data_IF_697088609162
#
_entry.id   IF_697088609162
#
_cell.length_a   1.000
_cell.length_b   1.000
_cell.length_c   1.000
_cell.angle_alpha   90.00
_cell.angle_beta   90.00
_cell.angle_gamma   90.00
#
_symmetry.space_group_name_H-M   'P 1'
#
loop_
_entity.id
_entity.type
_entity.pdbx_description
1 polymer ?
#
# COMPACT_ATOMS: atom_id res chain seq x y z
N UNK A 1 -17.56 -5.48 -15.21
CA UNK A 1 -16.23 -5.71 -14.37
C UNK A 1 -15.90 -5.07 -13.75
N UNK A 2 -15.45 -5.34 -12.57
CA UNK A 2 -15.42 -4.75 -10.95
C UNK A 2 -14.40 -3.54 -10.93
N UNK A 3 -13.22 -3.83 -12.34
CA UNK A 3 -12.17 -2.95 -12.64
C UNK A 3 -12.65 -1.62 -12.94
N UNK A 4 -14.12 -1.59 -13.43
CA UNK A 4 -13.81 -0.38 -14.78
C UNK A 4 -15.08 0.56 -13.78
N UNK A 5 -14.77 1.54 -13.52
CA UNK A 5 -15.72 2.40 -12.88
C UNK A 5 -15.52 3.75 -13.97
N UNK A 6 -17.08 3.96 -14.13
CA UNK A 6 -18.14 5.15 -14.95
C UNK A 6 -17.67 6.18 -14.37
N UNK A 7 -17.63 6.91 -15.33
CA UNK A 7 -18.01 8.74 -15.26
C UNK A 7 -18.45 9.14 -14.07
N UNK A 8 -19.71 8.59 -14.19
CA UNK A 8 -20.43 9.16 -12.80
C UNK A 8 -19.77 8.89 -11.42
N UNK A 9 -19.16 8.17 -11.28
CA UNK A 9 -18.83 7.07 -9.95
C UNK A 9 -17.32 8.12 -9.26
N UNK A 10 -16.57 8.70 -10.16
CA UNK A 10 -15.55 9.61 -10.02
C UNK A 10 -16.00 11.09 -9.18
N UNK A 11 -16.02 11.24 -8.14
CA UNK A 11 -16.58 12.43 -7.49
C UNK A 11 -15.26 13.41 -7.27
N UNK A 12 -14.37 12.48 -6.99
CA UNK A 12 -12.91 12.74 -6.17
C UNK A 12 -11.79 12.21 -7.15
N UNK A 13 -11.59 10.78 -7.31
CA UNK A 13 -10.24 10.78 -7.56
C UNK A 13 -10.14 10.85 -9.14
N UNK A 14 -11.35 11.06 -10.01
CA UNK A 14 -11.02 11.50 -11.26
C UNK A 14 -10.15 12.61 -11.61
N UNK A 15 -10.49 13.83 -10.67
CA UNK A 15 -9.80 14.74 -10.50
C UNK A 15 -8.31 15.13 -9.52
N UNK A 16 -8.33 14.31 -8.41
CA UNK A 16 -7.29 14.24 -8.01
C UNK A 16 -6.09 13.24 -8.14
N UNK A 17 -6.61 11.79 -8.79
CA UNK A 17 -5.41 10.96 -9.27
C UNK A 17 -4.76 11.85 -10.14
N UNK A 18 -5.16 12.84 -11.25
CA UNK A 18 -4.17 13.15 -12.03
C UNK A 18 -3.85 12.55 -13.21
N UNK A 19 -2.82 12.86 -13.58
CA UNK A 19 -2.26 11.30 -14.72
C UNK A 19 -2.17 9.87 -14.73
N UNK A 20 -2.10 9.87 -13.26
CA UNK A 20 -2.13 8.52 -13.03
C UNK A 20 -3.32 7.53 -13.25
N UNK A 21 -4.38 8.32 -13.66
CA UNK A 21 -5.70 7.66 -13.90
C UNK A 21 -5.53 6.86 -15.18
N UNK A 22 -5.95 5.54 -15.73
CA UNK A 22 -5.63 5.35 -16.71
C UNK A 22 -7.37 5.36 -17.26
N UNK A 23 -7.04 6.62 -18.27
CA UNK A 23 -8.67 6.46 -18.91
C UNK A 23 -8.76 6.15 -20.50
N UNK A 24 -10.06 5.76 -20.48
CA UNK A 24 -10.44 5.21 -22.11
C UNK A 24 -11.55 5.89 -22.36
N UNK A 25 -12.11 5.35 -23.75
CA UNK A 25 -13.20 5.67 -24.33
C UNK A 25 -14.48 4.78 -24.77
N UNK A 26 -15.44 4.34 -24.54
CA UNK A 26 -16.16 3.78 -25.28
C UNK A 26 -15.89 3.51 -26.77
N UNK A 27 -16.88 3.13 -27.56
CA UNK A 27 -17.53 3.44 -29.08
C UNK A 27 -18.71 4.61 -28.96
N UNK A 28 -18.56 5.11 -28.23
CA UNK A 28 -19.62 6.25 -27.83
C UNK A 28 -19.16 7.33 -27.41
N UNK A 29 -17.68 7.23 -27.37
CA UNK A 29 -16.88 8.46 -27.00
C UNK A 29 -17.42 8.52 -25.54
N UNK A 30 -18.02 7.94 -25.15
CA UNK A 30 -18.15 8.00 -23.48
C UNK A 30 -16.51 8.14 -22.72
N UNK A 31 -16.40 9.09 -21.79
CA UNK A 31 -15.04 8.69 -20.28
C UNK A 31 -15.08 7.57 -19.91
N UNK A 32 -14.68 6.87 -19.72
CA UNK A 32 -14.56 6.08 -18.88
C UNK A 32 -12.52 5.74 -17.77
N UNK A 33 -12.33 4.98 -16.96
CA UNK A 33 -11.45 4.83 -16.24
C UNK A 33 -11.53 3.50 -15.49
N UNK A 34 -10.19 3.10 -15.73
CA UNK A 34 -9.75 2.08 -14.99
C UNK A 34 -9.59 2.05 -13.34
N UNK A 35 -10.31 1.76 -12.39
CA UNK A 35 -9.42 1.62 -11.29
C UNK A 35 -8.72 1.34 -10.74
N UNK A 36 -7.76 2.68 -10.05
CA UNK A 36 -6.41 2.78 -10.03
C UNK A 36 -6.57 2.56 -8.27
N UNK A 37 -7.67 2.93 -7.64
CA UNK A 37 -7.78 2.42 -6.35
C UNK A 37 -9.49 2.26 -6.04
N UNK A 38 -9.98 2.19 -4.91
CA UNK A 38 -10.98 2.04 -4.94
C UNK A 38 -11.95 2.62 -3.46
N UNK A 39 -11.58 3.64 -3.01
CA UNK A 39 -11.99 4.43 -2.16
C UNK A 39 -13.44 4.85 -2.34
N UNK A 40 -13.70 5.60 -3.42
CA UNK A 40 -14.59 6.03 -3.64
C UNK A 40 -16.09 4.73 -3.51
N UNK A 41 -15.67 3.63 -4.34
CA UNK A 41 -16.19 2.31 -5.16
C UNK A 41 -16.73 1.80 -3.57
N UNK A 42 -15.87 1.99 -2.83
CA UNK A 42 -16.64 1.20 -1.46
C UNK A 42 -17.15 2.22 -0.59
N UNK A 43 -16.58 3.10 -0.73
CA UNK A 43 -17.80 4.39 0.27
C UNK A 43 -19.01 4.43 -0.42
N UNK A 44 -19.20 4.40 -1.56
CA UNK A 44 -20.43 4.62 -2.24
C UNK A 44 -21.15 3.13 -1.71
N UNK A 45 -20.82 1.99 -2.27
CA UNK A 45 -21.35 0.49 -1.32
C UNK A 45 -21.77 1.09 0.44
N UNK A 46 -20.78 1.68 1.10
CA UNK A 46 -21.09 1.87 2.32
C UNK A 46 -22.40 2.61 2.84
N UNK A 47 -22.31 3.54 2.24
CA UNK A 47 -23.20 4.84 2.20
C UNK A 47 -24.90 4.43 1.59
N UNK A 48 -24.81 3.37 0.99
CA UNK A 48 -26.16 2.78 0.62
C UNK A 48 -26.48 1.97 1.08
N UNK A 49 -25.51 1.12 2.20
CA UNK A 49 -26.03 -0.44 2.93
C UNK A 49 -25.60 -0.16 4.28
N UNK A 50 -24.90 0.65 5.12
CA UNK A 50 -25.00 1.13 6.34
C UNK A 50 -25.44 2.53 7.06
N UNK A 51 -26.46 2.32 7.62
CA UNK A 51 -27.44 3.13 8.17
C UNK A 51 -27.32 3.67 9.54
N UNK A 52 -26.64 2.88 10.57
CA UNK A 52 -26.85 2.48 12.03
C UNK A 52 -24.92 2.99 12.86
N UNK A 53 -24.76 3.13 13.80
CA UNK A 53 -23.94 3.20 14.26
C UNK A 53 -23.49 1.96 14.74
N UNK A 54 -24.34 1.19 14.32
CA UNK A 54 -24.41 -0.11 15.53
C UNK A 54 -24.11 -1.33 14.60
N UNK A 55 -23.71 -1.02 13.34
CA UNK A 55 -23.23 -1.67 12.09
C UNK A 55 -21.65 -1.34 12.50
N UNK A 56 -21.01 -0.70 13.22
CA UNK A 56 -19.73 -0.14 12.89
C UNK A 56 -18.99 -0.72 14.36
N UNK A 57 -17.70 -0.94 14.37
CA UNK A 57 -16.88 -0.79 13.28
C UNK A 57 -17.04 -1.58 12.00
N UNK A 58 -16.98 -1.19 10.70
CA UNK A 58 -16.76 -2.18 9.78
C UNK A 58 -15.60 -2.50 8.97
N UNK A 59 -15.02 -3.31 8.37
CA UNK A 59 -14.03 -3.67 7.85
C UNK A 59 -13.78 -4.71 6.63
N UNK A 60 -13.57 -4.08 5.41
CA UNK A 60 -14.23 -5.04 4.21
C UNK A 60 -13.19 -4.81 3.34
N UNK A 61 -12.80 -6.09 2.70
CA UNK A 61 -10.82 -5.90 1.53
C UNK A 61 -11.82 -6.72 0.07
N UNK A 62 -10.56 -6.58 -0.45
CA UNK A 62 -10.77 -7.30 -1.70
C UNK A 62 -9.37 -7.46 -2.28
N UNK A 63 -9.07 -8.16 -3.06
CA UNK A 63 -7.87 -8.79 -3.93
C UNK A 63 -8.27 -9.26 -5.02
N UNK A 64 -7.78 -7.47 -5.75
CA UNK A 64 -8.54 -7.57 -6.95
C UNK A 64 -7.26 -6.80 -7.53
N UNK A 65 -7.48 -6.57 -9.19
CA UNK A 65 -6.25 -5.94 -9.97
C UNK A 65 -6.57 -4.21 -10.06
N UNK A 66 -5.87 -3.56 -9.76
CA UNK A 66 -5.61 -2.03 -10.04
C UNK A 66 -4.99 -1.63 -11.12
N UNK A 67 -5.71 -0.81 -12.02
CA UNK A 67 -4.98 -0.09 -13.38
C UNK A 67 -4.74 1.58 -12.34
N UNK A 68 -3.24 1.86 -13.02
CA UNK A 68 -2.41 3.07 -13.41
C UNK A 68 -1.58 3.34 -14.34
N UNK A 69 -1.94 4.57 -14.93
CA UNK A 69 -0.83 5.03 -15.66
C UNK A 69 -0.04 5.42 -15.72
N UNK A 70 1.21 4.13 -15.39
CA UNK A 70 2.57 4.50 -14.86
C UNK A 70 3.43 4.64 -16.24
N UNK A 71 4.13 5.75 -15.86
CA UNK A 71 4.45 6.68 -16.66
C UNK A 71 5.90 5.35 -17.20
N UNK A 72 6.64 5.25 -16.48
CA UNK A 72 7.40 4.49 -16.35
C UNK A 72 7.74 3.07 -15.81
N UNK A 73 7.27 2.38 -16.31
CA UNK A 73 7.22 0.96 -16.02
C UNK A 73 8.16 -0.05 -16.07
N UNK A 74 8.58 -0.56 -15.00
CA UNK A 74 9.87 -1.36 -14.94
C UNK A 74 9.97 -2.49 -13.74
N UNK A 75 11.26 -2.99 -13.86
CA UNK A 75 11.43 -3.80 -12.84
C UNK A 75 10.19 -5.18 -13.23
N UNK A 76 9.68 -5.24 -14.02
CA UNK A 76 8.51 -6.80 -13.95
C UNK A 76 7.49 -6.54 -13.40
N UNK A 77 7.12 -7.22 -12.74
CA UNK A 77 5.73 -6.79 -11.60
C UNK A 77 5.97 -6.01 -10.13
N UNK A 78 7.25 -5.49 -10.17
CA UNK A 78 7.54 -4.66 -9.08
C UNK A 78 6.79 -2.90 -9.54
N UNK A 79 7.10 -2.66 -10.58
CA UNK A 79 6.35 -1.59 -11.38
C UNK A 79 5.57 -1.72 -12.46
N UNK A 80 4.17 -1.85 -12.50
CA UNK A 80 3.63 -2.18 -13.69
C UNK A 80 2.07 -1.39 -13.88
N UNK A 81 1.58 -0.99 -15.03
CA UNK A 81 0.52 -0.60 -15.17
C UNK A 81 -0.78 -1.10 -14.97
N UNK A 82 -0.57 -3.29 -14.59
CA UNK A 82 -1.37 -3.80 -13.97
C UNK A 82 -1.29 -4.54 -12.81
N UNK A 83 -1.24 -4.33 -11.99
CA UNK A 83 -0.72 -5.10 -10.71
C UNK A 83 -2.12 -5.57 -9.81
N UNK A 84 -1.90 -7.03 -8.77
CA UNK A 84 -2.95 -7.34 -7.76
C UNK A 84 -2.70 -6.88 -6.76
N UNK A 85 -3.19 -6.24 -6.03
CA UNK A 85 -3.56 -5.62 -4.94
C UNK A 85 -4.57 -6.73 -3.90
N UNK A 86 -4.02 -6.21 -2.30
CA UNK A 86 -5.15 -6.83 -1.16
C UNK A 86 -5.78 -4.99 -0.97
N UNK A 87 -6.83 -4.83 -1.12
CA UNK A 87 -7.06 -3.49 0.01
C UNK A 87 -8.31 -3.73 0.56
N UNK A 88 -7.98 -3.01 1.66
CA UNK A 88 -9.28 -3.14 3.13
C UNK A 88 -9.76 -1.59 3.18
N UNK A 89 -10.94 -1.60 3.43
CA UNK A 89 -11.26 -0.43 3.80
C UNK A 89 -11.96 -0.35 5.26
N UNK A 90 -11.84 0.90 6.42
CA UNK A 90 -12.71 1.00 7.47
C UNK A 90 -13.48 1.79 7.38
N UNK A 91 -14.78 1.69 8.48
CA UNK A 91 -15.69 2.34 8.70
C UNK A 91 -15.48 2.08 10.21
N UNK A 92 -15.79 3.82 10.92
CA UNK A 92 -15.86 3.85 11.99
C UNK A 92 -16.61 5.01 12.70
N UNK A 93 -16.90 5.39 13.69
CA UNK A 93 -17.89 5.89 14.53
C UNK A 93 -17.27 7.12 14.62
N UNK A 94 -15.91 7.21 14.98
CA UNK A 94 -15.24 7.78 15.25
C UNK A 94 -13.67 7.83 15.03
N UNK A 95 -12.96 8.87 15.72
CA UNK A 95 -11.38 9.38 15.51
C UNK A 95 -10.90 7.50 16.54
N UNK A 96 -11.03 7.55 17.25
CA UNK A 96 -10.87 6.60 18.58
C UNK A 96 -11.06 5.08 18.06
N UNK A 97 -11.89 5.04 17.71
CA UNK A 97 -12.66 3.80 17.04
C UNK A 97 -11.75 3.39 15.39
N UNK A 98 -11.25 4.93 14.86
CA UNK A 98 -10.35 4.80 13.56
C UNK A 98 -9.29 4.48 13.95
N UNK A 99 -8.54 4.81 14.99
CA UNK A 99 -7.11 4.65 15.16
C UNK A 99 -6.90 3.24 16.17
N UNK A 100 -7.87 2.44 16.49
CA UNK A 100 -7.96 1.04 17.20
C UNK A 100 -7.77 0.00 15.87
N UNK A 101 -8.92 0.47 15.19
CA UNK A 101 -9.01 -0.47 13.76
C UNK A 101 -7.13 0.24 13.03
N UNK A 102 -6.92 0.95 12.83
CA UNK A 102 -5.55 1.00 12.51
C UNK A 102 -4.59 0.45 13.39
N UNK A 103 -4.08 0.64 14.33
CA UNK A 103 -3.22 -0.10 14.70
C UNK A 103 -3.01 -1.77 15.05
N UNK A 104 -4.74 -2.12 14.71
CA UNK A 104 -4.77 -3.66 14.46
C UNK A 104 -4.24 -3.94 12.42
N UNK A 105 -4.65 -2.94 12.07
CA UNK A 105 -4.15 -3.04 10.78
C UNK A 105 -3.13 -3.23 10.48
N UNK A 106 -2.38 -2.24 11.40
CA UNK A 106 -0.59 -1.79 11.31
C UNK A 106 -0.14 -3.35 11.81
N UNK A 107 -0.57 -3.85 12.87
CA UNK A 107 0.07 -5.10 13.24
C UNK A 107 -0.32 -6.14 12.74
N UNK A 108 -1.32 -6.07 12.28
CA UNK A 108 -1.74 -7.49 10.79
C UNK A 108 -0.51 -7.41 10.17
N UNK A 109 -0.28 -6.30 9.11
CA UNK A 109 0.71 -6.14 7.86
C UNK A 109 2.11 -6.74 8.49
N UNK A 110 2.44 -6.05 10.21
CA UNK A 110 3.50 -6.68 10.42
C UNK A 110 3.64 -8.33 10.53
N UNK A 111 2.68 -8.48 11.11
CA UNK A 111 2.61 -10.53 11.36
C UNK A 111 2.40 -10.90 9.46
N UNK A 112 1.90 -10.63 8.74
CA UNK A 112 2.07 -11.22 7.43
C UNK A 112 3.48 -10.92 7.02
N UNK A 113 4.17 -10.03 6.97
CA UNK A 113 5.92 -9.52 6.88
C UNK A 113 6.72 -10.28 7.51
N UNK A 114 6.65 -10.57 8.57
CA UNK A 114 7.10 -11.64 9.75
C UNK A 114 7.17 -12.68 8.87
N UNK A 115 5.88 -13.09 8.82
CA UNK A 115 5.43 -14.96 8.69
C UNK A 115 6.44 -15.12 6.73
N UNK A 116 6.24 -13.99 6.05
CA UNK A 116 6.78 -14.43 4.93
C UNK A 116 8.94 -14.42 5.01
N UNK A 117 8.70 -13.82 6.41
CA UNK A 117 10.50 -14.01 6.62
C UNK A 117 11.02 -12.83 6.41
N UNK A 118 10.20 -11.54 5.63
CA UNK A 118 11.06 -10.56 4.77
C UNK A 118 11.53 -9.27 5.79
N UNK A 119 12.86 -8.92 6.05
CA UNK A 119 13.27 -7.88 6.75
C UNK A 119 12.27 -6.89 6.53
N UNK A 120 11.89 -5.32 7.00
CA UNK A 120 11.41 -4.20 6.62
C UNK A 120 11.48 -3.24 7.60
N UNK A 121 10.73 -2.35 7.26
CA UNK A 121 10.60 -1.59 8.08
C UNK A 121 9.50 -0.82 8.11
N UNK A 122 8.74 0.20 8.75
CA UNK A 122 7.96 0.67 8.59
C UNK A 122 8.01 2.26 8.97
N UNK A 123 7.57 2.94 7.86
CA UNK A 123 8.24 4.23 7.41
C UNK A 123 6.65 5.24 7.58
N UNK A 124 7.14 6.60 8.23
CA UNK A 124 6.25 7.74 8.28
C UNK A 124 6.34 8.15 6.90
N UNK A 125 5.20 8.27 6.07
CA UNK A 125 5.12 8.97 4.86
C UNK A 125 3.95 9.94 4.97
N UNK A 126 3.64 10.71 3.32
CA UNK A 126 3.14 11.60 2.71
C UNK A 126 1.73 11.28 2.74
N UNK A 127 0.55 10.87 3.12
CA UNK A 127 -0.86 10.31 2.39
C UNK A 127 -1.31 11.21 1.00
N UNK A 128 -0.07 11.79 0.25
CA UNK A 128 -0.40 11.95 -1.05
C UNK A 128 -1.70 12.44 -1.25
N UNK A 129 -1.87 12.26 -2.65
CA UNK A 129 -3.31 12.58 -3.44
C UNK A 129 -4.68 12.02 -2.48
N UNK A 130 -4.24 10.65 -2.23
CA UNK A 130 -5.12 9.97 -1.43
C UNK A 130 -5.49 11.03 -0.02
N UNK A 131 -4.60 11.25 0.56
CA UNK A 131 -4.76 12.37 1.32
C UNK A 131 -5.17 11.80 2.77
N UNK A 132 -5.39 12.77 3.90
CA UNK A 132 -5.89 11.85 5.18
C UNK A 132 -4.62 12.77 6.12
N UNK A 133 -4.84 12.24 7.84
CA UNK A 133 -3.93 12.90 8.75
C UNK A 133 -2.70 12.07 8.67
N UNK A 134 -2.45 10.59 8.55
CA UNK A 134 -1.51 10.23 8.55
C UNK A 134 -1.41 8.99 8.23
N UNK A 135 -0.54 8.69 7.30
CA UNK A 135 -0.03 7.32 6.71
C UNK A 135 1.33 6.70 6.98
N UNK A 136 1.31 5.43 6.89
CA UNK A 136 3.21 4.96 7.34
C UNK A 136 2.73 3.47 5.78
N UNK A 137 3.81 3.69 5.57
CA UNK A 137 4.22 2.76 4.25
C UNK A 137 5.37 1.79 4.86
N UNK A 138 5.15 0.22 4.42
CA UNK A 138 5.87 -1.26 4.56
C UNK A 138 6.53 -0.92 3.56
N UNK A 139 8.06 -1.11 4.06
CA UNK A 139 9.12 -0.92 3.22
C UNK A 139 10.21 -2.41 2.95
N UNK A 140 10.32 -3.15 2.08
CA UNK A 140 11.18 -4.22 2.24
C UNK A 140 12.41 -4.07 2.27
N UNK A 141 13.46 -4.57 2.92
CA UNK A 141 14.88 -3.38 2.61
C UNK A 141 15.37 -4.33 1.55
N UNK A 142 15.50 -3.96 0.38
CA UNK A 142 16.50 -4.23 -0.85
C UNK A 142 17.47 -3.61 -1.57
N UNK A 143 18.58 -3.73 -1.83
CA UNK A 143 19.67 -2.57 -2.64
C UNK A 143 18.91 -2.45 -4.11
N UNK A 144 17.93 -2.66 -4.22
CA UNK A 144 17.35 -2.48 -5.99
C UNK A 144 16.18 -1.85 -5.39
N UNK A 145 15.78 -1.35 -4.18
CA UNK A 145 14.75 -0.44 -4.24
C UNK A 145 14.74 0.84 -4.52
N UNK A 146 13.66 1.12 -5.03
CA UNK A 146 12.91 2.73 -6.02
C UNK A 146 13.34 3.86 -3.94
N UNK A 147 12.54 3.62 -3.11
CA UNK A 147 12.61 4.45 -1.84
C UNK A 147 14.16 5.10 -1.39
N UNK A 148 14.20 6.00 -1.29
CA UNK A 148 15.70 6.40 0.30
C UNK A 148 14.97 6.25 1.17
N UNK A 149 15.21 5.89 2.52
CA UNK A 149 14.89 5.79 3.83
C UNK A 149 16.28 5.58 4.94
N UNK A 150 15.55 6.72 5.67
CA UNK A 150 16.66 6.89 6.90
C UNK A 150 16.46 6.17 8.03
N UNK A 151 16.72 5.02 8.48
CA UNK A 151 16.47 4.51 9.59
C UNK A 151 18.09 4.48 10.70
N UNK A 152 17.20 4.16 11.97
CA UNK A 152 18.23 4.23 13.20
C UNK A 152 18.36 3.21 13.07
N UNK A 153 20.30 2.77 13.37
CA UNK A 153 20.94 1.70 13.60
C UNK A 153 20.39 1.10 14.99
N UNK A 154 19.79 1.95 15.99
CA UNK A 154 19.11 1.25 17.00
C UNK A 154 18.40 1.25 17.64
N UNK A 155 16.88 2.03 16.94
CA UNK A 155 15.67 1.67 17.41
C UNK A 155 14.92 1.15 16.18
N UNK A 156 13.62 1.16 15.77
CA UNK A 156 12.46 1.33 15.10
C UNK A 156 12.02 2.50 14.33
N UNK A 157 12.88 3.82 14.55
CA UNK A 157 12.61 4.95 13.61
C UNK A 157 13.10 4.63 12.25
N UNK A 158 12.16 5.23 11.13
CA UNK A 158 12.18 5.12 9.80
C UNK A 158 11.48 5.94 8.94
N UNK A 159 12.23 7.11 7.88
CA UNK A 159 11.30 7.76 7.63
C UNK A 159 11.66 7.85 6.28
N UNK A 160 10.85 8.27 5.63
CA UNK A 160 11.38 8.80 4.20
C UNK A 160 12.21 9.83 3.89
N UNK A 161 13.28 9.62 3.47
CA UNK A 161 14.69 11.13 3.49
C UNK A 161 13.91 12.39 3.13
N UNK A 162 12.95 12.34 2.10
CA UNK A 162 12.15 13.41 1.29
C UNK A 162 11.55 14.16 2.53
N UNK A 163 11.22 13.68 4.04
CA UNK A 163 10.84 14.08 5.37
C UNK A 163 11.74 15.04 5.54
N UNK A 164 13.07 14.24 5.69
CA UNK A 164 14.11 15.15 6.41
C UNK A 164 14.89 16.29 6.39
N UNK A 165 14.97 15.99 4.62
CA UNK A 165 15.83 16.75 4.07
C UNK A 165 14.81 18.38 3.67
N UNK A 166 16.02 19.31 4.25
CA UNK A 166 15.48 20.98 3.74
C UNK A 166 15.71 21.01 2.46
N UNK A 167 15.31 22.33 1.61
CA UNK A 167 15.74 22.49 0.31
C UNK A 167 17.19 22.34 0.27
N UNK A 168 17.77 21.71 -0.90
CA UNK A 168 19.02 22.10 -1.55
C UNK A 168 20.08 21.01 -0.74
N UNK A 169 19.61 19.94 0.45
CA UNK A 169 20.47 19.44 1.18
C UNK A 169 20.35 17.99 0.48
N UNK A 170 21.77 17.43 0.32
CA UNK A 170 22.22 16.20 -0.33
C UNK A 170 21.59 15.13 0.84
N UNK A 171 21.07 13.72 0.40
CA UNK A 171 20.61 12.73 1.58
C UNK A 171 22.18 12.29 2.18
N UNK A 172 23.39 12.20 1.45
CA UNK A 172 24.22 11.80 2.19
C UNK A 172 24.61 13.17 3.47
N UNK A 173 24.00 13.64 3.30
CA UNK A 173 24.14 14.85 4.50
C UNK A 173 23.77 13.86 6.02
N UNK A 174 22.47 13.27 5.30
CA UNK A 174 22.33 12.64 6.51
C UNK A 174 22.83 11.49 7.66
N UNK A 175 23.50 10.96 7.08
CA UNK A 175 24.54 9.47 7.15
C UNK A 175 25.04 9.29 8.36
N UNK A 176 25.17 8.60 9.42
CA UNK A 176 25.69 9.14 10.72
C UNK A 176 25.32 9.91 11.45
N UNK A 177 24.21 10.84 11.08
CA UNK A 177 23.78 11.78 12.34
C UNK A 177 23.42 11.02 13.17
N UNK A 178 22.83 11.63 14.62
CA UNK A 178 21.99 11.19 15.25
C UNK A 178 20.58 10.97 14.64
N UNK A 179 19.56 10.22 15.45
CA UNK A 179 18.63 9.66 15.01
C UNK A 179 17.19 10.68 15.93
N UNK A 180 16.65 10.92 15.16
CA UNK A 180 15.35 12.04 15.83
C UNK A 180 14.71 11.49 16.82
N UNK A 181 14.90 10.22 16.91
CA UNK A 181 13.92 10.06 18.50
C UNK A 181 15.00 9.70 19.42
N UNK A 182 16.14 10.24 19.17
CA UNK A 182 17.66 10.22 20.42
C UNK A 182 18.21 8.87 20.35
N UNK A 183 18.10 7.87 19.65
CA UNK A 183 18.39 6.69 19.87
C UNK A 183 18.91 6.02 18.78
N UNK A 184 20.48 6.20 18.61
CA UNK A 184 21.25 5.73 17.63
C UNK A 184 21.96 6.75 16.60
N UNK A 185 22.20 6.37 15.18
CA UNK A 185 22.48 7.07 14.26
C UNK A 185 21.92 6.77 13.00
N UNK A 186 21.52 7.72 12.34
CA UNK A 186 20.88 7.35 10.86
C UNK A 186 21.49 6.56 10.05
N UNK A 187 21.26 5.51 9.23
CA UNK A 187 21.59 4.87 8.35
C UNK A 187 20.51 5.06 7.04
N UNK A 188 21.14 5.83 6.07
CA UNK A 188 20.40 5.26 4.69
C UNK A 188 20.34 4.01 3.71
N UNK A 189 19.37 3.58 3.83
CA UNK A 189 18.86 2.35 3.04
C UNK A 189 17.99 2.52 1.92
N UNK A 190 17.76 1.48 1.26
CA UNK A 190 16.78 1.28 -0.23
C UNK A 190 15.79 0.40 -0.11
N UNK A 191 14.49 0.99 -0.31
CA UNK A 191 13.42 0.64 0.25
C UNK A 191 12.41 -0.42 -0.56
N UNK A 192 11.45 -1.28 -1.04
CA UNK A 192 10.73 -1.29 -2.07
C UNK A 192 9.42 -0.99 -1.14
N UNK A 193 8.60 -0.08 -1.38
CA UNK A 193 6.88 -0.20 -0.63
C UNK A 193 5.96 -1.13 -1.34
N UNK A 194 5.78 -2.42 -0.66
CA UNK A 194 4.89 -3.29 -0.46
C UNK A 194 3.55 -3.17 0.35
N UNK A 195 3.72 -2.49 0.72
CA UNK A 195 1.93 -1.94 1.94
C UNK A 195 2.30 -0.48 2.24
N UNK A 196 1.29 0.22 2.39
CA UNK A 196 0.24 1.47 2.90
C UNK A 196 -0.55 1.56 3.50
N UNK A 197 -0.55 2.13 4.56
CA UNK A 197 -1.96 2.11 5.57
C UNK A 197 -2.41 3.77 5.77
N UNK A 198 -3.82 4.03 5.75
CA UNK A 198 -3.59 5.53 5.97
C UNK A 198 -5.06 5.13 6.92
N UNK A 199 -4.77 7.01 7.61
CA UNK A 199 -5.93 6.88 8.24
C UNK A 199 -6.67 8.29 7.32
N UNK A 200 -7.91 8.05 6.57
CA UNK A 200 -8.10 9.33 5.76
C UNK A 200 -9.11 9.85 6.46
N UNK A 201 -9.68 9.66 7.88
CA UNK A 201 -10.44 10.65 8.17
C UNK A 201 -11.91 10.62 7.77
N UNK A 202 -12.61 11.39 7.82
CA UNK A 202 -13.64 11.83 6.80
C UNK A 202 -13.92 12.41 5.78
N UNK A 203 -12.43 12.58 4.97
CA UNK A 203 -12.51 13.08 3.54
C UNK A 203 -12.94 12.65 2.48
N UNK A 204 -13.17 11.44 2.41
CA UNK A 204 -13.86 10.64 1.32
C UNK A 204 -15.43 10.48 1.73
N UNK A 205 -15.59 10.28 3.83
CA UNK A 205 -17.23 10.12 3.90
C UNK A 205 -17.70 11.38 3.43
N UNK A 206 -17.33 12.96 3.72
CA UNK A 206 -18.04 13.82 3.75
C UNK A 206 -18.02 14.50 2.13
N UNK A 207 -16.82 14.20 1.39
CA UNK A 207 -17.17 14.42 -0.10
C UNK A 207 -18.65 13.58 -1.00
N UNK A 208 -18.64 12.36 -0.34
CA UNK A 208 -19.47 11.26 -0.73
C UNK A 208 -21.27 10.95 0.35
N UNK A 209 -21.24 12.25 1.20
CA UNK A 209 -21.79 12.08 2.29
C UNK A 209 -22.36 10.76 3.17
N UNK A 210 -21.14 10.13 3.12
CA UNK A 210 -21.64 9.33 4.26
C UNK A 210 -21.58 8.91 5.39
N UNK A 211 -23.09 8.92 5.77
CA UNK A 211 -23.32 8.98 6.94
C UNK A 211 -24.38 7.91 7.93
N UNK A 212 -24.09 8.21 8.71
CA UNK A 212 -24.95 6.90 9.41
C UNK A 212 -25.73 7.57 10.91
N UNK A 213 -26.40 6.75 11.80
CA UNK A 213 -27.55 8.04 12.27
C UNK A 213 -26.55 7.16 13.89
N UNK A 214 -26.26 8.16 14.82
CA UNK A 214 -25.79 8.01 15.95
C UNK A 214 -27.00 7.26 16.62
N UNK A 215 -26.26 7.29 18.07
CA UNK A 215 -27.03 6.58 19.50
C UNK A 215 -28.28 7.47 19.69
N UNK A 216 -28.20 9.15 19.36
CA UNK A 216 -28.93 9.89 19.46
C UNK A 216 -29.86 9.92 18.45
N UNK A 217 -30.06 9.49 17.28
CA UNK A 217 -30.82 9.87 15.68
C UNK A 217 -30.33 10.34 15.06
N UNK A 218 -28.90 11.42 15.16
CA UNK A 218 -28.70 12.37 14.53
C UNK A 218 -27.66 11.63 13.25
N UNK A 219 -27.47 12.17 12.38
CA UNK A 219 -26.43 11.66 11.41
C UNK A 219 -25.00 12.44 11.58
N UNK A 220 -24.09 11.28 11.56
CA UNK A 220 -22.79 11.43 11.54
C UNK A 220 -21.65 10.54 10.57
N UNK A 221 -21.09 11.50 10.04
CA UNK A 221 -20.30 11.70 9.07
C UNK A 221 -18.86 10.09 9.32
N UNK A 222 -18.90 9.08 8.36
CA UNK A 222 -17.92 7.80 9.17
C UNK A 222 -16.33 8.39 8.80
N UNK A 223 -15.79 7.75 9.86
CA UNK A 223 -14.24 8.09 9.90
C UNK A 223 -13.95 6.73 9.26
N UNK A 224 -12.76 6.70 8.08
CA UNK A 224 -12.63 5.93 6.61
C UNK A 224 -10.60 5.77 7.60
N UNK A 225 -10.42 4.31 7.05
CA UNK A 225 -8.91 3.83 7.36
C UNK A 225 -9.08 3.22 5.60
N UNK A 226 -7.71 3.24 5.25
CA UNK A 226 -7.61 2.40 3.65
C UNK A 226 -6.17 1.35 4.27
N UNK A 227 -5.94 0.41 3.79
CA UNK A 227 -4.87 -0.35 4.11
C UNK A 227 -4.64 -1.21 2.90
N UNK A 228 -3.30 -0.84 1.94
CA UNK A 228 -3.04 -1.82 0.68
C UNK A 228 -1.80 -2.36 1.02
N UNK A 229 -1.90 -3.65 0.60
CA UNK A 229 -0.76 -4.23 0.06
C UNK A 229 -0.46 -4.88 -1.20
N UNK A 230 0.58 -4.53 -2.26
CA UNK A 230 0.63 -4.56 -3.81
C UNK A 230 1.26 -6.52 -3.69
N UNK A 231 0.80 -7.42 -3.53
CA UNK A 231 0.13 -8.74 -3.71
C UNK A 231 1.46 -8.82 -4.79
N UNK A 232 1.64 -7.94 -6.09
CA UNK A 232 2.63 -8.88 -6.97
C UNK A 232 3.92 -8.08 -6.51
N UNK A 233 3.93 -7.07 -5.85
CA UNK A 233 5.00 -6.38 -5.66
C UNK A 233 5.68 -7.08 -4.93
N UNK A 234 4.86 -7.47 -3.58
CA UNK A 234 5.91 -8.30 -2.26
C UNK A 234 6.09 -9.60 -2.97
N UNK A 235 5.87 -10.41 -4.29
CA UNK A 235 6.33 -11.30 -4.48
C UNK A 235 7.70 -10.93 -5.42
N UNK A 236 7.63 -9.82 -5.61
CA UNK A 236 9.00 -8.96 -6.31
C UNK A 236 10.25 -8.47 -5.70
N UNK A 237 9.88 -7.96 -4.27
CA UNK A 237 10.71 -7.42 -3.09
C UNK A 237 11.07 -8.59 -2.77
N UNK A 238 10.54 -9.63 -2.35
CA UNK A 238 10.70 -10.91 -1.50
C UNK A 238 12.11 -11.79 -2.27
N UNK A 239 11.69 -11.27 -3.71
CA UNK A 239 12.63 -12.15 -4.68
C UNK A 239 14.42 -10.95 -4.78
N UNK A 240 13.68 -9.88 -4.53
CA UNK A 240 15.35 -8.79 -4.83
C UNK A 240 15.96 -8.82 -3.12
N UNK A 241 15.19 -8.99 -1.98
CA UNK A 241 15.82 -9.48 -0.66
C UNK A 241 16.68 -10.80 -0.97
N UNK A 242 15.92 -11.90 -1.41
CA UNK A 242 17.10 -13.11 -0.81
C UNK A 242 16.72 -13.59 -2.34
N UNK A 243 17.87 -13.58 -3.21
CA UNK A 243 19.12 -13.99 -4.14
C UNK A 243 20.28 -14.10 -4.02
N UNK A 244 21.06 -15.15 -4.72
CA UNK A 244 22.33 -15.01 -4.47
C UNK A 244 23.05 -15.07 -6.52
N UNK A 245 24.39 -15.48 -6.67
CA UNK A 245 24.77 -15.92 -7.96
C UNK A 245 23.99 -16.73 -8.62
N UNK A 246 23.18 -17.36 -8.46
CA UNK A 246 22.87 -18.64 -8.81
C UNK A 246 21.44 -18.30 -8.98
N UNK A 247 20.55 -17.50 -8.62
CA UNK A 247 19.20 -17.02 -8.79
C UNK A 247 18.60 -16.57 -7.64
N UNK A 248 17.40 -17.09 -7.79
CA UNK A 248 16.65 -16.68 -6.57
C UNK A 248 16.35 -17.80 -5.58
N UNK A 249 16.10 -17.36 -4.27
CA UNK A 249 16.53 -18.02 -3.02
C UNK A 249 15.03 -17.46 -2.23
N UNK A 250 13.93 -18.39 -2.74
CA UNK A 250 12.66 -18.18 -2.17
C UNK A 250 12.94 -18.28 -0.83
N UNK A 251 11.81 -17.44 -0.06
CA UNK A 251 11.52 -17.82 1.81
C UNK A 251 10.97 -18.99 1.69
N UNK A 252 10.92 -20.12 2.72
CA UNK A 252 10.48 -20.97 2.70
C UNK A 252 8.78 -21.04 2.74
N UNK A 253 8.25 -19.86 3.58
CA UNK A 253 6.81 -19.55 3.60
C UNK A 253 6.34 -19.59 2.66
N UNK A 254 6.84 -18.92 1.26
CA UNK A 254 6.10 -18.75 0.17
C UNK A 254 6.74 -19.42 -0.88
N UNK A 255 7.72 -20.29 -0.95
CA UNK A 255 8.18 -21.27 -1.75
C UNK A 255 7.03 -22.41 -2.04
N UNK A 256 7.25 -22.29 -3.87
CA UNK A 256 5.97 -22.95 -4.25
C UNK A 256 6.02 -24.01 -4.15
N UNK A 257 7.58 -25.21 -3.89
CA UNK A 257 7.36 -26.20 -3.84
C UNK A 257 8.62 -26.31 -2.44
N UNK A 258 8.28 -27.29 -1.52
CA UNK A 258 9.82 -27.64 -0.74
C UNK A 258 10.66 -28.44 -1.62
N UNK A 259 10.60 -28.81 -2.69
CA UNK A 259 11.29 -29.94 -3.99
C UNK A 259 11.00 -29.64 -5.26
N UNK A 260 11.80 -29.23 -5.99
CA UNK A 260 11.26 -29.49 -7.30
C UNK A 260 12.34 -30.22 -8.01
N UNK A 261 12.03 -31.53 -8.85
CA UNK A 261 12.48 -32.36 -9.24
C UNK A 261 12.04 -32.16 -11.05
N UNK A 262 13.20 -32.15 -12.14
CA UNK A 262 13.38 -32.51 -13.15
C UNK A 262 13.81 -33.49 -13.71
N UNK A 263 13.13 -34.20 -14.88
CA UNK A 263 13.59 -34.41 -15.71
C UNK A 263 14.54 -34.55 -16.78
N UNK A 264 15.67 -34.88 -16.82
CA UNK A 264 16.28 -34.20 -17.84
C UNK A 264 16.66 -35.10 -19.15
N UNK A 265 15.98 -34.32 -20.14
CA UNK A 265 16.00 -35.16 -21.04
C UNK A 265 17.13 -34.63 -22.23
N UNK A 266 17.65 -33.68 -21.62
CA UNK A 266 18.90 -32.54 -22.49
C UNK A 266 19.94 -31.89 -21.30
N UNK A 267 21.27 -31.89 -21.52
CA UNK A 267 22.45 -31.49 -20.75
C UNK A 267 22.53 -30.50 -20.26
N UNK A 268 20.93 -29.31 -20.27
CA UNK A 268 20.97 -27.98 -19.86
C UNK A 268 20.33 -28.02 -18.60
N UNK A 269 20.09 -28.00 -17.36
CA UNK A 269 19.07 -27.24 -16.67
C UNK A 269 19.45 -26.60 -15.70
N UNK A 270 18.81 -25.56 -15.27
CA UNK A 270 19.25 -24.27 -14.39
C UNK A 270 18.88 -24.85 -13.09
N UNK A 271 19.80 -25.19 -11.97
CA UNK A 271 18.98 -25.29 -10.76
C UNK A 271 18.43 -24.80 -9.90
N UNK A 272 17.05 -24.49 -10.06
CA UNK A 272 16.19 -23.14 -8.96
C UNK A 272 16.22 -24.02 -7.10
N UNK A 273 17.25 -23.20 -6.65
CA UNK A 273 17.55 -23.21 -5.19
C UNK A 273 16.19 -23.21 -4.39
N UNK A 274 15.87 -23.55 -3.79
CA UNK A 274 14.74 -23.33 -2.66
C UNK A 274 15.34 -23.15 -1.17
#
# INVERSE_FOLDING_TARGET
NPSLVGSEMCIRDREKMGPELLRLQDRHERDFCLGPTHEEVITDLIRNNVKSYKELPLNIYQIQTKFRDEVRPRYGVMRGREFLMKDSYSFNADEGCLEETYQIMKNTYKTILERIGLDYKIVSADSGSIGGDASEEFHVLADTGEDTIAISDSSEFAINTELLLKDGEDISSLEGKPSPDGNGTIQIKKGIEVGHIFQLGKVYAEDMKANVLNNEGKATTLHMGCYGIGISRLVAAAIEQNNDDKGIVWPHEIAPFDINTVSYTHLRAHETRI
#
